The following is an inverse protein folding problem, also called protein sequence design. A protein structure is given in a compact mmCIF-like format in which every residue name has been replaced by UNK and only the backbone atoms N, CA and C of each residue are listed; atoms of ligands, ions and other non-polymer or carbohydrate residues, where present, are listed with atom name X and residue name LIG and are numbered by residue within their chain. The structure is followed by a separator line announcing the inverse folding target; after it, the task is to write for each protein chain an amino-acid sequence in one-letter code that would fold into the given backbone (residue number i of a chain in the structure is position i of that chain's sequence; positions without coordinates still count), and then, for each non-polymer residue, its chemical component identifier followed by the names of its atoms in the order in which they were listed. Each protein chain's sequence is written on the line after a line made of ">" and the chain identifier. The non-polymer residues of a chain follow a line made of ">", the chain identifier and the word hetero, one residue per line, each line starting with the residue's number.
data_IF_383699829806
#
_entry.id   IF_383699829806
#
_cell.length_a   1.000
_cell.length_b   1.000
_cell.length_c   1.000
_cell.angle_alpha   90.00
_cell.angle_beta   90.00
_cell.angle_gamma   90.00
#
_symmetry.space_group_name_H-M   'P 1'
#
loop_
_entity.id
_entity.type
_entity.pdbx_description
1 polymer ?
#
# COMPACT_ATOMS: atom_id res chain seq x y z
N UNK A 1 7.86 -14.34 -0.74
CA UNK A 1 8.23 -13.74 0.38
C UNK A 1 7.47 -14.28 1.63
N UNK A 2 8.27 -14.68 2.76
CA UNK A 2 7.23 -15.59 3.48
C UNK A 2 7.22 -14.06 4.49
N UNK A 3 6.02 -14.25 5.65
CA UNK A 3 5.74 -13.87 6.52
C UNK A 3 6.22 -13.97 7.77
N UNK A 4 7.30 -14.62 7.60
CA UNK A 4 8.08 -15.28 8.65
C UNK A 4 9.12 -14.01 9.49
N UNK A 5 9.11 -13.92 10.75
CA UNK A 5 9.07 -12.42 11.86
C UNK A 5 8.36 -11.31 12.38
N UNK A 6 7.78 -10.92 11.40
CA UNK A 6 7.37 -9.98 11.98
C UNK A 6 6.36 -9.93 12.12
N UNK A 7 5.52 -10.95 12.64
CA UNK A 7 4.10 -11.56 12.97
C UNK A 7 3.60 -11.07 14.47
N UNK A 8 3.53 -9.94 15.40
CA UNK A 8 3.31 -9.23 16.43
C UNK A 8 2.15 -10.34 17.10
N UNK A 9 2.73 -10.30 18.46
CA UNK A 9 2.31 -11.96 19.48
C UNK A 9 0.99 -11.49 19.74
N UNK A 10 0.05 -11.04 19.36
CA UNK A 10 -1.46 -11.39 19.24
C UNK A 10 -2.31 -11.50 17.89
N UNK A 11 -2.30 -12.43 17.04
CA UNK A 11 -2.75 -12.19 15.83
C UNK A 11 -3.95 -12.42 16.15
N UNK A 12 -4.65 -13.66 17.08
CA UNK A 12 -6.27 -13.83 17.39
C UNK A 12 -6.59 -12.47 17.96
N UNK A 13 -6.10 -11.70 18.79
CA UNK A 13 -7.09 -10.04 18.99
C UNK A 13 -7.23 -9.43 17.66
N UNK A 14 -6.05 -9.10 16.96
CA UNK A 14 -6.02 -8.95 15.09
C UNK A 14 -7.31 -9.22 14.51
N UNK A 15 -7.11 -10.16 13.95
CA UNK A 15 -8.82 -11.15 13.45
C UNK A 15 -10.02 -11.04 14.59
N UNK A 16 -9.97 -10.64 15.33
CA UNK A 16 -11.15 -10.58 16.12
C UNK A 16 -11.33 -8.97 15.87
N UNK A 17 -10.48 -7.88 16.11
CA UNK A 17 -10.52 -6.63 15.31
C UNK A 17 -11.36 -6.61 14.41
N UNK A 18 -10.63 -7.55 13.48
CA UNK A 18 -11.29 -7.21 11.62
C UNK A 18 -12.70 -7.71 11.77
N UNK A 19 -12.89 -8.77 12.60
CA UNK A 19 -14.13 -9.06 12.61
C UNK A 19 -15.28 -8.45 12.96
N UNK A 20 -14.75 -7.65 14.12
CA UNK A 20 -15.45 -6.66 14.40
C UNK A 20 -15.93 -5.34 13.42
N UNK A 21 -14.70 -5.13 13.23
CA UNK A 21 -14.43 -3.88 12.01
C UNK A 21 -15.91 -4.27 10.75
N UNK A 22 -15.57 -5.86 9.99
CA UNK A 22 -16.62 -6.48 9.27
C UNK A 22 -18.21 -5.90 9.43
N UNK A 23 -18.28 -6.63 10.93
CA UNK A 23 -19.52 -6.84 11.64
C UNK A 23 -20.14 -5.11 11.18
N UNK A 24 -19.34 -4.06 11.65
CA UNK A 24 -19.74 -3.22 11.72
C UNK A 24 -19.45 -1.91 10.24
N UNK A 25 -19.15 -2.73 9.50
CA UNK A 25 -19.07 -2.57 8.11
C UNK A 25 -18.17 -0.84 7.89
N UNK A 26 -16.84 -1.23 8.50
CA UNK A 26 -16.17 -0.27 8.88
C UNK A 26 -14.64 -0.08 8.54
N UNK A 27 -14.57 -0.56 6.98
CA UNK A 27 -13.43 -1.12 6.33
C UNK A 27 -12.05 -0.77 6.40
N UNK A 28 -11.59 0.66 7.03
CA UNK A 28 -10.96 1.81 7.08
C UNK A 28 -10.39 2.01 8.07
N UNK A 29 -10.85 1.43 8.89
CA UNK A 29 -10.26 1.89 10.56
C UNK A 29 -8.65 0.82 10.59
N UNK A 30 -8.41 0.96 12.29
CA UNK A 30 -7.36 0.38 12.73
C UNK A 30 -7.29 -1.13 12.86
N UNK A 31 -6.52 -1.95 12.98
CA UNK A 31 -7.33 -2.96 13.77
C UNK A 31 -5.85 -3.94 14.49
N UNK A 32 -4.88 -3.60 13.89
CA UNK A 32 -3.70 -3.66 14.47
C UNK A 32 -3.83 -3.50 16.37
N UNK A 33 -3.17 -3.98 16.73
CA UNK A 33 -2.76 -3.90 18.62
C UNK A 33 -1.62 -3.08 18.84
N UNK A 34 -1.15 -2.24 19.75
CA UNK A 34 -0.32 -1.77 20.22
C UNK A 34 0.07 -0.42 19.20
N UNK A 35 -0.26 0.21 18.04
CA UNK A 35 0.16 1.32 17.38
C UNK A 35 0.30 2.70 18.03
N UNK A 36 1.32 3.20 18.14
CA UNK A 36 2.27 3.50 18.93
C UNK A 36 0.91 5.39 18.73
N UNK A 37 0.55 5.72 19.85
CA UNK A 37 0.00 7.34 19.55
C UNK A 37 0.35 8.24 19.77
N UNK A 38 0.72 9.15 19.10
CA UNK A 38 1.42 10.36 19.71
C UNK A 38 -0.28 11.95 19.20
N UNK A 39 0.43 12.57 20.59
CA UNK A 39 0.14 13.75 20.36
C UNK A 39 0.11 14.63 19.23
N UNK A 40 -0.91 15.70 18.99
CA UNK A 40 -0.64 16.60 17.54
C UNK A 40 0.40 17.47 17.37
N UNK A 41 1.04 17.80 18.61
CA UNK A 41 2.48 18.59 18.85
C UNK A 41 3.48 17.86 18.59
N UNK A 42 3.53 16.26 18.68
CA UNK A 42 4.83 15.03 18.33
C UNK A 42 4.76 15.00 17.03
N UNK A 43 3.42 14.39 16.33
CA UNK A 43 3.60 14.57 14.66
C UNK A 43 3.68 15.65 14.30
N UNK A 44 3.78 16.62 14.26
CA UNK A 44 3.75 18.26 13.65
C UNK A 44 5.50 18.31 14.18
N UNK A 45 6.23 17.76 15.57
CA UNK A 45 7.56 17.96 15.08
C UNK A 45 8.32 16.81 14.29
N UNK A 46 7.77 15.77 14.30
CA UNK A 46 8.02 14.51 13.45
C UNK A 46 8.08 15.40 11.83
N UNK A 47 6.77 15.65 10.84
CA UNK A 47 7.07 16.05 9.98
C UNK A 47 7.80 17.33 9.79
N UNK A 48 7.86 18.34 11.04
CA UNK A 48 8.81 19.36 10.34
C UNK A 48 10.37 18.52 10.43
N UNK A 49 11.11 18.17 11.71
CA UNK A 49 12.13 16.91 11.29
C UNK A 49 12.40 16.84 9.61
N UNK A 50 11.15 15.84 9.15
CA UNK A 50 11.11 15.30 7.97
C UNK A 50 11.41 16.00 7.33
N UNK A 51 10.83 17.36 6.73
CA UNK A 51 10.77 18.66 5.67
C UNK A 51 12.29 19.35 5.89
N UNK A 52 12.73 19.69 7.36
CA UNK A 52 14.18 19.99 6.99
C UNK A 52 15.11 19.21 6.67
N UNK A 53 15.00 17.89 7.16
CA UNK A 53 16.08 16.79 6.40
C UNK A 53 16.11 16.41 5.16
N UNK A 54 15.12 16.50 4.57
CA UNK A 54 14.81 17.02 2.85
C UNK A 54 15.33 18.11 2.12
N UNK A 55 15.87 18.86 2.77
CA UNK A 55 16.78 19.94 2.37
C UNK A 55 17.90 19.60 2.29
N UNK A 56 18.58 18.97 2.82
CA UNK A 56 19.96 18.50 2.84
C UNK A 56 20.20 17.52 1.83
N UNK A 57 21.92 18.02 1.36
CA UNK A 57 22.13 17.12 0.04
C UNK A 57 22.49 15.61 0.76
N UNK A 58 22.68 15.45 2.17
CA UNK A 58 23.04 14.18 2.95
C UNK A 58 21.67 13.26 2.82
N UNK A 59 20.68 14.16 2.42
CA UNK A 59 19.10 13.32 2.77
C UNK A 59 19.10 12.51 1.48
N UNK A 60 19.49 13.29 0.27
CA UNK A 60 19.50 12.85 -1.19
C UNK A 60 20.14 11.33 -1.89
N UNK A 61 21.30 11.52 -0.73
CA UNK A 61 22.60 10.61 -0.89
C UNK A 61 21.59 9.28 0.43
N UNK A 62 21.14 9.70 1.00
CA UNK A 62 20.63 8.62 2.00
C UNK A 62 19.85 7.82 1.70
N UNK A 63 18.42 8.57 0.75
CA UNK A 63 17.66 8.43 0.13
C UNK A 63 17.85 7.60 -1.34
N UNK A 64 19.40 7.51 -1.86
CA UNK A 64 19.99 6.67 -3.08
C UNK A 64 20.28 5.41 -2.37
N UNK A 65 21.21 5.59 -1.32
CA UNK A 65 21.69 4.21 -1.04
C UNK A 65 20.39 3.49 -0.04
N UNK A 66 19.30 3.98 0.45
CA UNK A 66 18.26 2.96 0.98
C UNK A 66 17.20 2.40 -0.14
N UNK A 67 17.18 3.28 -1.36
CA UNK A 67 16.66 3.02 -2.08
C UNK A 67 17.00 1.88 -3.28
N UNK A 68 18.61 1.31 -3.25
CA UNK A 68 19.37 0.46 -3.63
C UNK A 68 19.17 -0.56 -2.89
N UNK A 69 19.30 -0.54 -1.91
CA UNK A 69 19.63 -1.89 -0.84
C UNK A 69 18.21 -1.93 -0.44
N UNK A 70 16.90 -1.48 -0.76
CA UNK A 70 15.42 -2.19 -0.34
C UNK A 70 15.58 -2.66 -1.94
N UNK A 71 15.36 -2.50 -3.26
CA UNK A 71 15.48 -2.69 -3.83
C UNK A 71 16.05 -4.38 -4.11
N UNK A 72 17.18 -4.25 -4.09
CA UNK A 72 18.63 -5.40 -3.95
C UNK A 72 17.39 -6.63 -2.92
N UNK A 73 16.71 -5.86 -1.45
CA UNK A 73 16.55 -6.85 -0.68
C UNK A 73 14.61 -6.79 -1.58
N UNK A 74 13.98 -6.89 -2.12
CA UNK A 74 13.23 -7.08 -2.90
C UNK A 74 13.12 -7.68 -3.93
N UNK A 75 14.04 -7.82 -4.57
CA UNK A 75 14.43 -9.21 -5.48
C UNK A 75 15.02 -10.47 -5.06
N UNK A 76 15.54 -10.43 -3.74
CA UNK A 76 15.71 -11.02 -3.37
C UNK A 76 14.24 -11.78 -2.52
N UNK A 77 13.50 -11.29 -2.07
CA UNK A 77 12.47 -11.59 -1.19
C UNK A 77 10.96 -11.60 -2.15
N UNK A 78 10.83 -11.61 -3.06
CA UNK A 78 10.27 -11.93 -4.01
C UNK A 78 10.53 -12.52 -5.12
N UNK A 79 11.48 -13.75 -5.44
CA UNK A 79 11.69 -14.44 -5.88
C UNK A 79 10.56 -15.37 -6.38
N UNK A 80 10.05 -15.52 -5.34
CA UNK A 80 8.52 -16.49 -5.42
C UNK A 80 7.67 -15.90 -5.88
N UNK A 81 7.20 -14.76 -5.64
CA UNK A 81 6.17 -13.79 -5.88
C UNK A 81 5.78 -14.06 -7.72
N UNK A 82 4.52 -14.54 -7.71
CA UNK A 82 4.20 -14.22 -9.36
C UNK A 82 3.91 -12.67 -10.03
N UNK A 83 3.72 -12.34 -10.57
CA UNK A 83 3.50 -11.23 -11.39
C UNK A 83 2.76 -11.22 -12.67
N UNK A 84 1.10 -11.43 -12.73
CA UNK A 84 0.46 -11.32 -13.79
C UNK A 84 -0.01 -9.76 -14.21
N UNK A 85 0.15 -9.55 -15.63
CA UNK A 85 -0.57 -8.41 -16.03
C UNK A 85 0.49 -7.22 -16.90
N UNK A 86 1.81 -7.25 -16.07
CA UNK A 86 2.54 -6.48 -16.08
C UNK A 86 2.75 -5.65 -17.18
N UNK A 87 2.58 -6.52 -18.06
CA UNK A 87 2.31 -5.92 -19.96
C UNK A 87 1.62 -4.64 -19.85
N UNK A 88 0.53 -4.62 -19.26
CA UNK A 88 -0.52 -3.25 -19.72
C UNK A 88 0.21 -2.14 -19.03
N UNK A 89 1.38 -2.38 -18.12
CA UNK A 89 1.56 -0.80 -17.70
C UNK A 89 2.93 -0.78 -18.39
N UNK A 90 3.62 -1.47 -19.01
CA UNK A 90 4.84 -0.83 -19.82
C UNK A 90 5.29 0.15 -20.42
N UNK A 91 3.47 0.43 -20.79
CA UNK A 91 3.59 1.55 -22.26
C UNK A 91 3.21 3.01 -21.35
N UNK A 92 3.27 3.08 -19.85
CA UNK A 92 3.12 4.49 -19.00
C UNK A 92 4.24 4.75 -18.69
N UNK A 93 4.23 6.10 -19.84
CA UNK A 93 5.58 7.02 -19.24
C UNK A 93 5.37 8.26 -18.37
N UNK A 94 4.04 8.49 -18.33
CA UNK A 94 3.68 9.35 -17.17
C UNK A 94 4.00 8.91 -15.94
N UNK A 95 3.92 9.87 -15.31
CA UNK A 95 3.57 9.40 -13.23
C UNK A 95 2.11 9.05 -13.19
N UNK A 96 2.04 8.40 -12.01
CA UNK A 96 0.87 7.42 -11.57
C UNK A 96 0.69 7.21 -10.24
N UNK A 97 -0.85 6.79 -9.81
CA UNK A 97 -0.97 6.34 -8.60
C UNK A 97 -1.19 4.85 -8.80
N UNK A 98 -0.06 4.07 -7.71
CA UNK A 98 -0.65 2.38 -7.55
C UNK A 98 -1.99 2.29 -6.39
N UNK A 99 -2.44 1.90 -6.75
CA UNK A 99 -3.16 1.19 -5.92
C UNK A 99 -3.22 -0.30 -5.73
N UNK A 100 -3.19 -0.97 -4.23
CA UNK A 100 -3.42 -2.65 -3.95
C UNK A 100 -4.24 -2.66 -2.71
N UNK A 101 -4.52 -3.85 -2.43
CA UNK A 101 -5.06 -3.90 -0.96
C UNK A 101 -4.17 -4.18 -0.26
N UNK A 102 -4.26 -3.87 1.48
CA UNK A 102 -3.10 -3.73 2.25
C UNK A 102 -3.22 -4.48 3.70
N UNK A 103 -2.66 -5.57 3.46
CA UNK A 103 -2.49 -6.14 4.44
C UNK A 103 -1.61 -7.13 5.05
N UNK A 104 0.10 -6.08 4.65
CA UNK A 104 1.43 -7.07 5.22
C UNK A 104 2.37 -5.59 5.04
N UNK A 105 3.05 -5.32 6.22
CA UNK A 105 4.12 -4.11 5.91
C UNK A 105 5.23 -4.34 4.94
N UNK A 106 5.58 -5.79 4.48
CA UNK A 106 6.31 -6.19 2.95
C UNK A 106 5.45 -6.56 1.84
N UNK A 107 4.01 -6.42 1.39
CA UNK A 107 3.05 -6.50 0.92
C UNK A 107 3.99 -5.33 -0.74
N UNK A 108 4.38 -4.03 -0.72
CA UNK A 108 4.62 -3.38 -0.90
C UNK A 108 5.86 -3.71 -2.08
N UNK A 109 6.65 -5.06 -1.76
CA UNK A 109 7.89 -5.83 -2.51
C UNK A 109 7.62 -6.17 -3.70
N UNK A 110 6.16 -6.54 -3.55
CA UNK A 110 5.36 -7.25 -4.66
C UNK A 110 5.02 -5.95 -5.73
N UNK A 111 4.90 -4.97 -5.32
CA UNK A 111 4.44 -3.76 -6.09
C UNK A 111 5.96 -3.24 -6.80
N UNK A 112 6.80 -3.22 -5.70
CA UNK A 112 8.42 -3.13 -6.27
C UNK A 112 8.55 -4.16 -7.33
N UNK A 113 8.26 -5.38 -7.12
CA UNK A 113 8.49 -6.29 -8.36
C UNK A 113 8.10 -5.65 -9.31
N UNK A 114 6.52 -5.41 -9.80
CA UNK A 114 5.90 -5.20 -10.81
C UNK A 114 6.70 -3.85 -11.44
N UNK A 115 6.92 -2.85 -10.47
CA UNK A 115 7.24 -1.42 -11.33
C UNK A 115 8.81 -2.19 -11.81
N UNK A 116 9.99 -2.55 -11.23
CA UNK A 116 11.20 -3.56 -11.90
C UNK A 116 10.46 -3.94 -12.74
N UNK A 117 9.69 -4.89 -13.10
CA UNK A 117 9.18 -5.87 -14.58
C UNK A 117 8.82 -4.89 -15.61
N UNK A 118 8.03 -3.95 -15.25
CA UNK A 118 7.56 -2.62 -15.89
C UNK A 118 8.76 -1.71 -16.40
N UNK A 119 10.30 -1.68 -16.35
CA UNK A 119 11.28 -1.04 -17.00
C UNK A 119 11.22 0.36 -16.00
N UNK A 120 10.77 0.33 -14.77
CA UNK A 120 11.09 1.53 -13.43
C UNK A 120 11.50 0.92 -12.69
N UNK A 121 12.94 1.97 -11.86
CA UNK A 121 13.52 1.69 -10.69
C UNK A 121 13.15 2.24 -9.46
N UNK A 122 12.47 3.03 -9.66
CA UNK A 122 11.82 4.38 -8.69
C UNK A 122 9.99 4.19 -8.46
N UNK A 123 9.72 3.99 -7.31
CA UNK A 123 8.45 4.52 -6.99
C UNK A 123 8.46 5.12 -5.39
N UNK A 124 7.55 6.11 -5.54
CA UNK A 124 7.37 6.79 -4.07
C UNK A 124 6.36 6.18 -3.14
N UNK A 125 6.27 5.80 -1.91
CA UNK A 125 4.84 5.32 -0.80
C UNK A 125 4.15 5.90 -0.06
N UNK A 126 3.10 6.55 0.24
CA UNK A 126 2.12 7.24 1.05
C UNK A 126 2.42 6.23 1.97
N UNK A 127 3.08 6.72 3.56
CA UNK A 127 2.98 6.54 4.69
C UNK A 127 2.48 6.85 5.86
N UNK A 128 1.72 6.87 6.91
CA UNK A 128 1.30 7.61 8.15
C UNK A 128 2.73 8.11 8.52
N UNK A 129 2.65 9.22 8.74
CA UNK A 129 3.43 10.15 9.90
C UNK A 129 4.14 9.75 10.71
N UNK A 130 3.77 9.20 11.20
CA UNK A 130 4.02 8.20 12.70
C UNK A 130 5.20 7.28 12.34
N UNK A 131 4.83 6.58 11.67
CA UNK A 131 6.39 5.45 10.79
C UNK A 131 7.05 6.37 10.89
N UNK A 132 7.49 7.71 10.39
CA UNK A 132 8.58 8.25 10.32
C UNK A 132 9.78 8.41 11.74
N UNK A 133 8.70 8.09 13.08
CA UNK A 133 9.24 8.03 14.40
C UNK A 133 9.90 6.63 14.63
N UNK A 134 9.78 5.56 13.79
CA UNK A 134 10.51 4.55 13.85
C UNK A 134 12.35 4.98 14.49
N UNK A 135 12.88 3.67 15.23
CA UNK A 135 13.95 3.82 15.38
C UNK A 135 15.05 2.62 14.29
N UNK A 136 16.17 3.06 14.15
CA UNK A 136 16.91 2.25 14.17
C UNK A 136 17.11 1.69 12.52
N UNK A 137 17.01 0.43 11.84
CA UNK A 137 16.73 0.20 10.13
C UNK A 137 15.66 0.57 9.77
N UNK A 138 14.89 0.18 10.61
CA UNK A 138 13.38 0.33 10.01
C UNK A 138 12.89 1.88 10.18
N UNK A 139 13.57 2.84 10.63
CA UNK A 139 13.10 4.29 11.15
C UNK A 139 14.22 4.64 9.61
N UNK A 140 14.96 4.15 9.38
CA UNK A 140 16.16 4.33 8.50
C UNK A 140 15.57 4.32 6.97
N UNK A 141 14.74 2.71 6.74
CA UNK A 141 14.09 2.68 5.51
C UNK A 141 12.87 4.07 5.52
N UNK A 142 11.67 4.02 6.65
CA UNK A 142 10.69 5.17 6.51
C UNK A 142 11.16 6.40 6.20
N UNK A 143 12.46 6.78 6.50
CA UNK A 143 12.79 7.98 6.55
C UNK A 143 13.30 8.16 4.67
N UNK A 144 13.73 7.31 4.26
CA UNK A 144 14.83 7.46 3.26
C UNK A 144 13.98 6.22 2.03
N UNK A 145 13.14 5.76 1.75
CA UNK A 145 12.63 4.92 0.77
C UNK A 145 11.58 5.74 -0.11
N UNK A 146 12.17 6.98 -0.44
CA UNK A 146 11.18 7.64 -0.78
C UNK A 146 9.92 7.53 -0.96
N UNK A 147 9.49 8.22 0.77
CA UNK A 147 8.64 8.28 1.40
C UNK A 147 8.16 9.34 1.25
N UNK A 148 6.41 9.43 1.32
CA UNK A 148 5.90 10.93 1.06
C UNK A 148 5.02 10.67 2.20
N UNK A 149 5.35 11.07 3.63
CA UNK A 149 4.27 11.28 5.08
C UNK A 149 2.71 11.53 3.99
N UNK A 150 1.99 11.19 5.86
CA UNK A 150 0.39 11.76 5.38
C UNK A 150 0.34 12.06 6.47
N UNK A 151 -0.02 13.04 6.92
CA UNK A 151 -0.70 13.81 8.01
C UNK A 151 -2.43 14.19 8.03
N UNK A 152 -2.76 13.57 9.11
CA UNK A 152 -4.12 13.97 9.74
C UNK A 152 -4.51 15.30 9.08
N UNK A 153 -3.41 16.38 9.07
CA UNK A 153 -3.35 17.43 9.28
C UNK A 153 -3.99 18.66 7.67
N UNK A 154 -4.89 19.28 8.22
CA UNK A 154 -5.73 20.06 6.77
C UNK A 154 -4.43 21.05 6.09
N UNK A 155 -3.55 21.70 6.84
CA UNK A 155 -2.67 22.70 6.50
C UNK A 155 -1.50 21.58 5.87
N UNK A 156 -1.16 20.63 6.44
CA UNK A 156 0.22 19.66 5.55
C UNK A 156 -0.54 19.25 4.37
N UNK A 157 -1.95 18.52 4.12
CA UNK A 157 -2.71 17.77 2.97
C UNK A 157 -2.68 18.57 1.98
N UNK A 158 -3.24 20.19 2.46
CA UNK A 158 -3.47 21.30 0.70
C UNK A 158 -1.92 22.06 0.85
N UNK A 159 -0.82 21.45 1.57
CA UNK A 159 0.22 22.42 0.99
C UNK A 159 1.70 21.21 0.42
N UNK A 160 2.22 21.13 1.84
CA UNK A 160 3.41 20.18 1.58
C UNK A 160 3.45 18.88 0.77
N UNK A 161 1.88 17.91 1.24
CA UNK A 161 1.57 16.69 0.40
C UNK A 161 1.35 16.74 -0.69
N UNK A 162 0.65 17.59 -1.24
CA UNK A 162 0.21 18.61 -2.69
C UNK A 162 1.66 18.52 -3.36
N UNK A 163 2.33 19.66 -2.89
CA UNK A 163 3.89 19.80 -3.73
C UNK A 163 4.62 18.61 -3.81
N UNK A 164 5.11 17.64 -2.95
CA UNK A 164 5.27 16.02 -3.53
C UNK A 164 4.84 15.33 -3.98
N UNK A 165 3.53 14.82 -4.16
CA UNK A 165 3.21 14.48 -4.93
C UNK A 165 3.28 15.12 -6.26
N UNK A 166 2.72 16.24 -6.60
CA UNK A 166 2.98 16.89 -8.06
C UNK A 166 4.22 16.64 -8.40
N UNK A 167 5.80 17.01 -7.41
CA UNK A 167 6.60 16.91 -8.03
C UNK A 167 7.16 15.31 -8.31
N UNK A 168 6.88 14.22 -7.80
CA UNK A 168 6.89 12.84 -8.02
C UNK A 168 5.99 12.68 -9.50
N UNK A 169 4.60 12.85 -9.74
CA UNK A 169 4.31 13.06 -10.72
C UNK A 169 4.88 13.45 -12.15
N UNK A 170 5.23 14.82 -11.83
CA UNK A 170 6.07 15.46 -12.92
C UNK A 170 7.63 14.98 -13.24
N UNK A 171 7.82 14.31 -12.52
CA UNK A 171 9.45 13.56 -12.66
C UNK A 171 9.33 12.17 -13.21
N UNK A 172 7.52 11.98 -13.53
CA UNK A 172 7.33 10.97 -14.33
C UNK A 172 7.36 9.68 -13.12
N UNK A 173 7.32 9.96 -11.65
CA UNK A 173 7.20 8.60 -10.95
C UNK A 173 6.04 8.35 -10.85
N UNK A 174 5.93 7.17 -10.40
CA UNK A 174 4.79 6.42 -9.44
C UNK A 174 4.50 5.98 -7.77
N UNK A 175 3.41 6.57 -7.28
CA UNK A 175 3.18 6.90 -6.23
C UNK A 175 2.29 5.35 -5.87
N UNK A 176 2.49 4.84 -4.66
CA UNK A 176 1.49 3.52 -4.29
C UNK A 176 0.73 4.42 -2.66
N UNK A 177 0.17 4.23 -3.20
CA UNK A 177 -1.35 4.81 -2.20
C UNK A 177 -2.28 3.48 -1.88
N UNK A 178 -2.39 3.28 -0.67
CA UNK A 178 -3.39 2.39 -0.51
C UNK A 178 -4.69 3.08 0.00
N UNK A 179 -5.83 2.71 -0.97
CA UNK A 179 -7.20 3.31 -0.97
C UNK A 179 -7.59 2.69 0.42
N UNK A 180 -7.27 1.37 0.80
CA UNK A 180 -8.06 0.94 1.84
C UNK A 180 -7.73 1.77 3.19
N UNK A 181 -7.02 2.29 3.03
CA UNK A 181 -6.04 3.22 4.51
C UNK A 181 -5.59 2.50 5.50
N UNK A 182 -5.89 1.81 6.33
CA UNK A 182 -5.33 1.06 7.47
C UNK A 182 -4.75 -0.78 7.13
N UNK A 183 -3.99 -1.18 7.48
CA UNK A 183 -3.79 -2.54 6.58
C UNK A 183 -4.16 -3.90 7.87
N UNK A 184 -5.23 -4.47 6.90
CA UNK A 184 -5.83 -5.71 7.78
C UNK A 184 -4.98 -7.14 7.10
N UNK A 185 -4.29 -7.34 8.80
CA UNK A 185 -3.13 -8.33 8.54
C UNK A 185 -4.11 -9.46 7.27
N UNK A 186 -3.19 -10.40 6.26
CA UNK A 186 -3.73 -10.83 5.88
C UNK A 186 -5.02 -11.26 5.11
N UNK A 187 -5.71 -10.06 5.78
CA UNK A 187 -7.17 -10.48 5.13
C UNK A 187 -7.06 -10.14 3.39
N UNK A 188 -8.08 -11.34 2.83
CA UNK A 188 -8.26 -11.95 1.04
C UNK A 188 -8.82 -10.74 0.68
N UNK A 189 -9.85 -9.84 1.18
CA UNK A 189 -11.36 -9.55 0.29
C UNK A 189 -10.57 -7.90 0.22
N UNK A 190 -10.58 -7.60 -1.02
CA UNK A 190 -10.22 -6.04 -1.46
C UNK A 190 -11.55 -6.04 -0.68
N UNK A 191 -10.97 -4.29 -0.21
CA UNK A 191 -12.11 -3.44 1.01
C UNK A 191 -12.70 -2.01 0.28
N UNK A 192 -13.61 -1.75 0.33
CA UNK A 192 -13.82 -0.66 -0.45
C UNK A 192 -13.23 0.41 -0.04
N UNK A 193 -12.86 1.15 -0.99
CA UNK A 193 -11.41 2.27 -1.12
C UNK A 193 -11.89 3.61 -0.47
N UNK A 194 -10.94 4.76 -0.19
CA UNK A 194 -11.68 6.06 0.34
C UNK A 194 -11.55 6.58 -0.79
N UNK A 195 -11.55 7.75 -1.65
CA UNK A 195 -11.45 8.84 -2.49
C UNK A 195 -10.09 9.56 -2.75
N UNK A 196 -9.49 9.69 -1.96
CA UNK A 196 -7.61 10.43 -1.65
C UNK A 196 -6.81 10.17 -2.98
N UNK A 197 -6.81 8.70 -2.96
CA UNK A 197 -5.83 8.35 -3.84
C UNK A 197 -6.00 8.64 -5.71
N UNK A 198 -7.83 8.46 -5.89
CA UNK A 198 -8.15 8.53 -6.94
C UNK A 198 -8.42 10.43 -7.40
N UNK A 199 -8.89 11.12 -6.21
CA UNK A 199 -8.33 12.39 -6.17
C UNK A 199 -7.45 13.07 -6.67
N UNK A 200 -6.36 12.97 -5.90
CA UNK A 200 -4.86 13.10 -6.21
C UNK A 200 -4.26 12.66 -7.62
N UNK A 201 -4.78 11.59 -7.97
CA UNK A 201 -4.64 10.88 -9.76
C UNK A 201 -5.46 11.38 -10.52
N UNK A 202 -6.71 12.16 -10.46
CA UNK A 202 -7.76 12.81 -11.30
C UNK A 202 -6.68 14.54 -11.44
N UNK A 203 -6.54 14.78 -10.14
CA UNK A 203 -6.20 16.24 -9.94
C UNK A 203 -4.81 16.86 -10.78
N UNK A 204 -3.68 15.47 -10.78
CA UNK A 204 -2.86 15.69 -11.15
C UNK A 204 -2.89 14.95 -13.06
N UNK A 205 -3.85 14.70 -13.26
CA UNK A 205 -3.90 14.24 -14.62
C UNK A 205 -3.52 12.80 -15.43
N UNK A 206 -2.96 11.94 -14.26
CA UNK A 206 -1.85 10.75 -14.18
C UNK A 206 -3.48 9.59 -13.82
N UNK A 207 -3.18 8.34 -14.25
CA UNK A 207 -3.74 7.19 -14.29
C UNK A 207 -3.71 6.57 -12.82
N UNK A 208 -4.55 5.69 -12.80
CA UNK A 208 -4.31 4.51 -11.75
C UNK A 208 -3.60 3.57 -12.49
N UNK A 209 -2.65 2.80 -11.42
CA UNK A 209 -2.04 1.48 -12.25
C UNK A 209 -2.55 0.99 -10.78
N UNK A 210 -3.88 -0.04 -11.25
CA UNK A 210 -4.37 -0.75 -10.05
C UNK A 210 -4.37 -2.66 -10.16
N UNK A 211 -3.81 -2.89 -9.08
CA UNK A 211 -3.16 -3.86 -8.46
C UNK A 211 -4.26 -4.30 -7.45
N UNK A 212 -4.12 -6.09 -7.85
CA UNK A 212 -4.56 -6.78 -6.48
C UNK A 212 -3.78 -7.72 -6.29
N UNK A 213 -3.00 -8.01 -4.87
CA UNK A 213 -2.62 -9.69 -4.30
C UNK A 213 -3.47 -10.28 -3.92
N UNK A 214 -3.42 -11.55 -4.53
CA UNK A 214 -3.98 -12.89 -4.41
C UNK A 214 -3.06 -12.86 -2.92
N UNK A 215 -3.45 -13.79 -2.25
CA UNK A 215 -3.08 -14.56 -1.12
C UNK A 215 -3.28 -15.92 -1.07
N UNK A 216 -2.12 -16.99 -0.95
CA UNK A 216 -2.52 -18.16 -1.18
C UNK A 216 -1.70 -19.39 -0.07
N UNK A 217 -3.05 -20.22 0.32
CA UNK A 217 -2.21 -20.34 1.69
C UNK A 217 -1.36 -21.71 1.22
N UNK A 218 -0.37 -22.00 1.75
CA UNK A 218 0.28 -23.24 2.01
C UNK A 218 0.09 -24.10 2.95
N UNK A 219 0.77 -25.61 2.83
CA UNK A 219 1.17 -26.62 3.86
C UNK A 219 1.65 -26.58 5.05
N UNK A 220 2.86 -25.56 4.46
CA UNK A 220 3.87 -25.64 5.67
C UNK A 220 3.44 -25.11 7.12
N UNK A 221 3.42 -25.46 8.10
CA UNK A 221 3.20 -23.96 9.15
C UNK A 221 4.27 -23.39 9.38
N UNK A 222 3.78 -21.50 9.75
CA UNK A 222 5.03 -20.93 10.25
C UNK A 222 5.01 -20.63 11.76
N UNK A 223 4.12 -20.81 12.10
CA UNK A 223 3.84 -20.80 13.84
C UNK A 223 2.82 -21.87 14.57
N UNK A 224 2.24 -22.12 15.66
CA UNK A 224 1.39 -22.67 16.13
C UNK A 224 0.01 -22.03 15.54
N UNK A 225 -0.43 -20.53 15.14
CA UNK A 225 -1.56 -19.83 15.00
C UNK A 225 -1.19 -19.61 13.57
N UNK A 226 -0.49 -19.81 12.58
CA UNK A 226 -0.65 -19.65 11.04
C UNK A 226 0.17 -20.84 10.40
N UNK A 227 -0.36 -21.10 9.08
CA UNK A 227 0.38 -21.64 7.64
C UNK A 227 1.02 -20.86 7.10
N UNK A 228 2.62 -20.67 6.23
CA UNK A 228 2.97 -20.05 5.33
C UNK A 228 1.66 -19.77 4.24
N UNK A 229 2.00 -18.70 3.98
CA UNK A 229 1.47 -17.80 2.55
C UNK A 229 2.26 -17.61 1.18
N UNK A 230 2.08 -17.77 0.22
CA UNK A 230 2.27 -17.30 -0.98
C UNK A 230 1.58 -16.31 -1.67
N UNK A 231 1.85 -15.40 -2.94
CA UNK A 231 1.94 -14.46 -3.03
C UNK A 231 1.72 -14.23 -4.54
N UNK A 232 0.41 -13.82 -5.29
CA UNK A 232 0.27 -13.58 -7.11
C UNK A 232 -0.46 -12.08 -6.83
N UNK A 233 0.42 -11.46 -7.63
CA UNK A 233 0.31 -9.59 -7.70
C UNK A 233 -0.31 -9.88 -9.54
N UNK A 234 -1.68 -9.44 -9.19
CA UNK A 234 -2.21 -8.86 -10.63
C UNK A 234 -2.15 -7.49 -10.87
N UNK A 235 -1.72 -7.39 -11.91
CA UNK A 235 -1.44 -5.98 -12.35
C UNK A 235 -2.85 -5.73 -13.03
N UNK A 236 -3.89 -5.16 -12.88
CA UNK A 236 -5.07 -4.77 -13.85
C UNK A 236 -4.95 -3.92 -14.74
N UNK A 237 -6.43 -3.35 -15.84
CA UNK A 237 -6.15 -2.46 -16.38
C UNK A 237 -6.30 -1.22 -15.73
N UNK A 238 -5.47 -0.44 -16.50
CA UNK A 238 -4.79 1.13 -15.61
C UNK A 238 -5.92 1.97 -16.03
N UNK A 239 -6.40 2.89 -14.87
CA UNK A 239 -7.52 3.98 -15.17
C UNK A 239 -7.05 5.20 -15.56
N UNK A 240 -7.42 5.81 -16.69
CA UNK A 240 -7.02 7.14 -16.85
C UNK A 240 -8.13 8.26 -16.40
N UNK A 241 -7.75 9.31 -16.26
CA UNK A 241 -8.68 10.65 -16.09
C UNK A 241 -9.67 10.08 -17.56
N UNK A 242 -10.72 10.73 -17.36
CA UNK A 242 -11.83 11.44 -18.61
C UNK A 242 -11.31 12.78 -18.70
N UNK A 243 -10.51 13.30 -19.62
CA UNK A 243 -10.40 15.08 -19.93
C UNK A 243 -11.99 15.86 -20.04
N UNK A 244 -12.87 14.99 -20.02
CA UNK A 244 -14.28 15.72 -20.37
C UNK A 244 -14.86 16.02 -19.03
N UNK A 245 -13.96 15.09 -17.95
CA UNK A 245 -15.52 15.51 -16.66
C UNK A 245 -14.45 16.32 -15.80
N UNK A 246 -14.78 16.95 -14.59
CA UNK A 246 -14.76 17.24 -13.49
C UNK A 246 -13.63 16.60 -12.33
N UNK A 247 -12.62 17.11 -12.11
CA UNK A 247 -11.49 16.18 -11.03
C UNK A 247 -12.26 15.56 -9.95
N UNK A 248 -13.55 15.82 -9.51
CA UNK A 248 -14.33 15.24 -8.43
C UNK A 248 -15.14 13.95 -9.20
N UNK A 249 -15.71 14.43 -10.25
CA UNK A 249 -16.55 13.07 -10.93
C UNK A 249 -15.35 12.32 -11.56
N UNK A 250 -14.39 12.36 -12.31
CA UNK A 250 -13.00 11.43 -12.50
C UNK A 250 -12.79 10.96 -11.22
N UNK A 251 -12.51 11.30 -10.31
CA UNK A 251 -12.07 10.94 -8.74
C UNK A 251 -13.25 9.55 -8.44
N UNK A 252 -14.43 9.60 -8.66
CA UNK A 252 -15.30 8.67 -7.81
C UNK A 252 -15.62 7.66 -9.07
N UNK A 253 -15.42 8.11 -10.26
CA UNK A 253 -15.67 7.20 -11.44
C UNK A 253 -14.31 6.12 -11.80
N UNK A 254 -13.29 6.74 -11.37
CA UNK A 254 -11.78 5.98 -10.92
C UNK A 254 -11.99 5.09 -10.11
N UNK A 255 -12.32 5.74 -8.98
CA UNK A 255 -12.57 5.01 -7.44
C UNK A 255 -13.23 3.78 -7.73
N UNK A 256 -14.53 4.26 -8.39
CA UNK A 256 -15.25 2.96 -8.90
C UNK A 256 -14.93 1.49 -9.62
N UNK A 257 -14.39 1.99 -10.76
CA UNK A 257 -13.90 0.82 -11.77
C UNK A 257 -12.67 0.31 -10.91
N UNK A 258 -11.85 0.96 -10.45
CA UNK A 258 -10.75 0.24 -9.94
C UNK A 258 -11.28 -0.66 -8.34
N UNK A 259 -12.20 -0.34 -7.55
CA UNK A 259 -12.71 -1.12 -6.54
C UNK A 259 -13.31 -2.42 -7.33
N UNK A 260 -14.21 -1.90 -8.64
CA UNK A 260 -14.39 -2.79 -9.25
C UNK A 260 -13.78 -4.45 -10.15
N UNK A 261 -12.73 -3.44 -10.24
CA UNK A 261 -11.96 -4.81 -11.19
C UNK A 261 -10.91 -5.08 -9.90
N UNK A 262 -11.03 -5.19 -8.46
CA UNK A 262 -10.14 -5.35 -7.54
C UNK A 262 -11.19 -7.07 -7.12
N UNK A 263 -12.81 -6.37 -6.95
CA UNK A 263 -14.12 -7.31 -6.81
C UNK A 263 -13.51 -8.20 -7.69
N UNK A 264 -13.39 -8.49 -9.34
CA UNK A 264 -13.45 -9.08 -10.08
C UNK A 264 -12.35 -10.16 -9.99
N UNK A 265 -11.09 -9.57 -10.00
CA UNK A 265 -9.22 -10.43 -9.83
C UNK A 265 -9.69 -11.09 -8.35
N UNK A 266 -10.57 -10.73 -7.28
CA UNK A 266 -10.56 -11.44 -6.12
C UNK A 266 -11.64 -12.71 -6.11
N UNK A 267 -12.80 -12.41 -7.09
CA UNK A 267 -13.72 -13.67 -7.40
C UNK A 267 -13.04 -14.57 -8.29
N UNK A 268 -12.51 -14.47 -9.61
CA UNK A 268 -11.47 -14.88 -10.27
C UNK A 268 -10.62 -15.81 -9.60
N UNK A 269 -9.58 -15.28 -8.70
CA UNK A 269 -8.55 -15.50 -8.05
C UNK A 269 -9.10 -17.04 -6.58
N UNK A 270 -10.16 -16.29 -5.92
CA UNK A 270 -10.87 -17.34 -5.18
C UNK A 270 -12.52 -18.40 -5.29
N UNK A 271 -12.56 -18.27 -6.64
CA UNK A 271 -13.91 -18.87 -7.21
C UNK A 271 -15.31 -18.57 -6.34
N UNK A 272 -15.23 -17.47 -5.96
CA UNK A 272 -16.12 -17.14 -4.66
C UNK A 272 -16.91 -15.36 -4.83
N UNK A 273 -18.28 -15.54 -5.12
CA UNK A 273 -18.13 -13.82 -5.38
C UNK A 273 -18.17 -13.08 -4.24
N UNK A 274 -17.79 -12.08 -4.05
CA UNK A 274 -17.52 -11.29 -3.10
C UNK A 274 -18.23 -10.84 -1.95
N UNK A 275 -18.70 -11.08 -0.82
CA UNK A 275 -19.38 -10.61 0.06
C UNK A 275 -18.51 -10.58 1.34
N UNK A 276 -19.03 -9.21 2.57
CA UNK A 276 -18.70 -8.86 3.33
C UNK A 276 -18.61 -9.79 4.93
N UNK A 277 -19.86 -10.95 4.85
CA UNK A 277 -20.14 -11.56 5.65
C UNK A 277 -18.40 -12.60 5.98
N UNK A 278 -17.73 -11.92 7.67
CA UNK A 278 -16.87 -12.44 7.89
C UNK A 278 -16.78 -14.31 8.37
N UNK A 279 -15.71 -14.38 7.83
CA UNK A 279 -15.43 -16.14 7.95
C UNK A 279 -13.67 -16.04 8.20
N UNK A 280 -13.03 -17.21 9.02
CA UNK A 280 -11.71 -17.37 9.32
C UNK A 280 -10.73 -17.61 7.97
N UNK A 281 -11.60 -18.08 7.20
CA UNK A 281 -11.08 -18.45 5.96
C UNK A 281 -10.70 -16.85 5.15
N UNK A 282 -11.00 -16.36 5.43
CA UNK A 282 -10.87 -15.04 4.87
C UNK A 282 -9.41 -14.08 5.51
N UNK A 283 -8.92 -14.85 6.48
CA UNK A 283 -7.37 -14.51 6.98
C UNK A 283 -6.69 -15.70 6.42
N UNK A 284 -5.62 -15.39 5.73
CA UNK A 284 -4.83 -16.01 4.99
C UNK A 284 -3.89 -16.77 5.98
N UNK A 285 -3.61 -17.66 5.90
CA UNK A 285 -2.67 -18.57 6.95
C UNK A 285 -3.53 -18.52 8.04
N UNK A 286 -4.38 -18.47 8.80
CA UNK A 286 -5.00 -18.60 10.08
C UNK A 286 -5.57 -20.08 9.77
N UNK A 287 -5.02 -21.00 10.78
CA UNK A 287 -4.87 -22.71 11.14
C UNK A 287 -4.60 -22.36 12.57
N UNK A 288 -5.38 -21.47 13.72
CA UNK A 288 -5.11 -21.99 14.81
C UNK A 288 -5.39 -23.18 15.55
N UNK A 289 -4.28 -23.80 16.37
CA UNK A 289 -4.23 -25.32 16.97
C UNK A 289 -5.03 -24.95 18.29
#
# INVERSE_FOLDING_TARGET
>A
MKSGKFVGPDRAAVIENIRRAVAAKAFNVKVEEHDPTFSEAQETAIIDHYLHQRQRWTFRVKTLICRLLVNAYAVRVTSDVEVVGVEKIRAIKSGGVITSNHFSPFENMAIRKAVRLAGRHRMYIVSQDTNLAMKGLLGFVMNYDDTIPLSGRPSFLNGPFMQMLTKAFSGHHWVLIYPEQEMWFNYRKPRPPKRGSYFYAAEAGVPIISCFTEIRDLKARENDQLREVSYVLHVLDPIYPDRNLSVRDNSFQMMQRDYAQKRQAYEAAYGKPLTYAFSDQDIAGWDPQ
#
